data_IF_039529722725
#
_entry.id   IF_039529722725
#
_cell.length_a   1.000
_cell.length_b   1.000
_cell.length_c   1.000
_cell.angle_alpha   90.00
_cell.angle_beta   90.00
_cell.angle_gamma   90.00
#
_symmetry.space_group_name_H-M   'P 1'
#
loop_
_entity.id
_entity.type
_entity.pdbx_description
1 polymer ?
#
# COMPACT_ATOMS: atom_id res chain seq x y z
N UNK A 1 33.10 54.89 56.47
CA UNK A 1 32.97 53.87 56.89
C UNK A 1 31.39 53.12 56.81
N UNK A 2 30.90 53.62 55.50
CA UNK A 2 29.53 53.36 55.65
C UNK A 2 28.91 52.89 53.64
N UNK A 3 30.27 52.27 52.97
CA UNK A 3 29.99 52.17 51.74
C UNK A 3 29.93 50.67 51.75
N UNK A 4 30.36 49.37 52.58
CA UNK A 4 30.11 48.46 53.07
C UNK A 4 28.94 47.78 52.97
N UNK A 5 28.17 48.14 53.69
CA UNK A 5 26.66 47.72 54.05
C UNK A 5 25.74 47.94 53.09
N UNK A 6 25.56 48.93 51.90
CA UNK A 6 24.65 49.18 51.09
C UNK A 6 25.19 48.06 49.91
N UNK A 7 26.41 48.00 49.49
CA UNK A 7 27.09 46.98 48.73
C UNK A 7 26.37 44.82 49.01
N UNK A 8 26.88 45.14 50.47
CA UNK A 8 25.85 43.01 50.77
C UNK A 8 24.56 43.68 50.43
N UNK A 9 23.80 44.54 50.69
CA UNK A 9 22.34 44.75 50.79
C UNK A 9 21.72 44.46 48.94
N UNK A 10 22.48 45.39 48.34
CA UNK A 10 22.23 45.13 47.02
C UNK A 10 22.73 43.72 46.38
N UNK A 11 23.67 43.25 46.39
CA UNK A 11 23.91 42.14 46.43
C UNK A 11 23.03 41.06 46.91
N UNK A 12 22.69 40.70 47.60
CA UNK A 12 21.22 40.24 48.49
C UNK A 12 20.14 40.33 47.71
N UNK A 13 19.68 41.58 47.14
CA UNK A 13 18.72 41.41 46.82
C UNK A 13 18.70 41.11 45.09
N UNK A 14 19.73 40.99 44.26
CA UNK A 14 19.90 40.58 43.37
C UNK A 14 20.23 38.90 43.34
N UNK A 15 20.73 38.54 44.34
CA UNK A 15 20.49 36.96 44.59
C UNK A 15 19.34 36.50 45.00
N UNK A 16 18.22 37.28 45.25
CA UNK A 16 17.18 36.78 45.37
C UNK A 16 15.76 37.03 44.50
N UNK A 17 16.04 37.67 43.83
CA UNK A 17 15.83 38.34 42.73
C UNK A 17 16.49 36.97 41.16
N UNK A 18 17.60 36.80 41.37
CA UNK A 18 17.75 35.20 40.48
C UNK A 18 16.90 34.35 40.71
N UNK A 19 17.48 33.90 41.97
CA UNK A 19 16.47 32.60 42.26
C UNK A 19 15.37 32.84 42.25
N UNK A 20 14.11 33.48 41.98
CA UNK A 20 12.89 33.52 41.51
C UNK A 20 13.22 33.70 39.94
N UNK A 21 14.10 33.78 39.19
CA UNK A 21 13.87 33.57 38.26
C UNK A 21 13.98 32.86 37.70
N UNK A 22 15.08 31.88 38.39
CA UNK A 22 15.67 30.22 38.00
C UNK A 22 13.97 29.19 38.63
N UNK A 23 13.51 29.66 39.91
CA UNK A 23 12.16 28.83 40.38
C UNK A 23 10.75 29.26 39.18
N UNK A 24 11.12 30.67 38.90
CA UNK A 24 9.88 30.61 37.72
C UNK A 24 10.28 29.64 36.53
N UNK A 25 11.43 29.82 35.86
CA UNK A 25 12.03 28.82 34.81
C UNK A 25 11.76 27.35 34.85
N UNK A 26 12.04 26.84 36.01
CA UNK A 26 11.60 25.52 36.55
C UNK A 26 10.19 24.97 36.34
N UNK A 27 9.57 26.54 36.83
CA UNK A 27 7.65 26.08 36.36
C UNK A 27 7.58 25.95 35.28
N UNK A 28 8.11 27.18 34.66
CA UNK A 28 7.43 26.99 33.21
C UNK A 28 8.08 25.58 32.39
N UNK A 29 9.21 25.20 32.43
CA UNK A 29 9.63 23.90 31.98
C UNK A 29 8.71 22.93 32.67
N UNK A 30 8.29 22.73 33.68
CA UNK A 30 7.74 21.52 34.34
C UNK A 30 6.26 21.29 33.87
N UNK A 31 5.78 23.06 33.42
CA UNK A 31 4.66 23.31 32.47
C UNK A 31 4.55 23.09 31.28
N UNK A 32 5.61 23.30 30.62
CA UNK A 32 5.82 22.84 29.26
C UNK A 32 5.87 21.58 28.87
N UNK A 33 6.42 19.97 29.92
CA UNK A 33 6.90 19.13 29.78
C UNK A 33 5.05 18.71 29.78
N UNK A 34 4.74 19.32 30.90
CA UNK A 34 3.10 18.45 31.08
C UNK A 34 2.46 18.86 29.83
N UNK A 35 2.25 19.75 29.21
CA UNK A 35 1.53 20.29 28.22
C UNK A 35 2.15 19.43 26.88
N UNK A 36 3.52 18.55 27.09
CA UNK A 36 3.63 17.81 25.56
C UNK A 36 3.40 16.53 26.14
N UNK A 37 3.60 15.94 27.29
CA UNK A 37 3.13 15.06 27.69
C UNK A 37 1.07 14.49 27.81
N UNK A 38 0.58 16.00 27.77
CA UNK A 38 -0.68 15.96 27.51
C UNK A 38 -1.27 15.53 26.62
N UNK A 39 -0.39 16.27 25.55
CA UNK A 39 -0.60 16.24 23.75
C UNK A 39 -0.33 14.94 23.70
N UNK A 40 0.58 14.58 23.77
CA UNK A 40 0.84 13.04 23.58
C UNK A 40 -0.14 12.28 23.62
N UNK A 41 -0.68 11.97 25.13
CA UNK A 41 -1.46 11.35 24.98
C UNK A 41 -3.18 11.74 24.27
N UNK A 42 -3.09 13.02 23.89
CA UNK A 42 -4.50 12.97 22.74
C UNK A 42 -4.23 12.81 21.93
N UNK A 43 -2.93 12.51 21.34
CA UNK A 43 -2.45 12.36 19.53
C UNK A 43 -2.65 10.52 20.14
N UNK A 44 -1.92 9.97 20.67
CA UNK A 44 -2.92 8.20 21.19
C UNK A 44 -3.75 8.00 21.10
N UNK A 45 -4.64 8.90 21.84
CA UNK A 45 -6.25 8.48 21.81
C UNK A 45 -7.02 9.14 20.58
N UNK A 46 -5.88 10.25 19.52
CA UNK A 46 -6.97 10.42 18.33
C UNK A 46 -6.32 9.12 17.40
N UNK A 47 -4.92 8.36 17.80
CA UNK A 47 -4.70 7.35 16.79
C UNK A 47 -5.63 5.68 17.12
N UNK A 48 -6.27 5.31 18.08
CA UNK A 48 -7.04 4.55 18.35
C UNK A 48 -8.27 5.18 18.59
N UNK A 49 -8.57 6.12 18.08
CA UNK A 49 -10.28 6.38 17.49
C UNK A 49 -10.01 6.47 15.74
N UNK A 50 -8.88 6.86 15.37
CA UNK A 50 -8.87 7.00 13.63
C UNK A 50 -8.96 5.39 13.87
N UNK A 51 -8.31 3.83 14.32
CA UNK A 51 -8.66 2.63 14.01
C UNK A 51 -10.27 2.56 14.40
N UNK A 52 -11.15 3.07 14.71
CA UNK A 52 -12.44 2.61 15.06
C UNK A 52 -13.39 2.76 13.88
N UNK A 53 -13.03 3.06 12.29
CA UNK A 53 -13.08 3.63 11.17
C UNK A 53 -12.32 2.82 10.12
N UNK A 54 -12.86 1.88 9.81
CA UNK A 54 -11.69 0.96 8.46
C UNK A 54 -12.29 1.92 6.76
N UNK A 55 -11.28 2.85 6.43
CA UNK A 55 -11.46 3.64 5.40
C UNK A 55 -10.63 2.75 4.28
N UNK A 56 -10.96 2.88 2.81
CA UNK A 56 -10.30 2.19 1.25
C UNK A 56 -9.46 2.60 1.30
N UNK A 57 -8.16 2.28 1.01
CA UNK A 57 -6.38 2.75 0.81
C UNK A 57 -6.55 3.76 -0.64
N UNK A 58 -7.51 2.93 -1.87
CA UNK A 58 -7.41 3.06 -2.43
C UNK A 58 -9.37 3.00 -3.36
N UNK A 59 -9.36 3.42 -4.55
CA UNK A 59 -10.38 3.37 -5.45
C UNK A 59 -10.40 2.16 -6.00
N UNK A 60 -11.37 0.96 -5.68
CA UNK A 60 -11.66 -0.25 -6.35
C UNK A 60 -13.29 -0.56 -5.85
N UNK A 61 -13.19 -2.41 -6.26
CA UNK A 61 -13.98 -2.94 -5.90
C UNK A 61 -14.08 -3.47 -4.85
N UNK A 62 -15.06 -3.88 -4.03
CA UNK A 62 -14.93 -4.66 -2.90
C UNK A 62 -15.05 -6.40 -3.29
N UNK A 63 -14.21 -7.12 -3.06
CA UNK A 63 -14.72 -8.07 -3.53
C UNK A 63 -15.07 -9.62 -2.33
N UNK A 64 -14.74 -8.89 -1.27
CA UNK A 64 -15.42 -9.84 -0.29
C UNK A 64 -15.71 -9.29 1.16
N UNK A 65 -17.07 -8.98 1.77
CA UNK A 65 -16.99 -9.33 3.36
C UNK A 65 -16.99 -10.64 3.97
N UNK A 66 -15.81 -10.15 4.94
CA UNK A 66 -15.25 -11.92 5.94
C UNK A 66 -15.74 -11.36 7.21
N UNK A 67 -17.13 -10.31 7.45
CA UNK A 67 -17.27 -10.13 9.14
C UNK A 67 -18.64 -9.87 8.44
N UNK A 68 -19.57 -10.21 9.70
CA UNK A 68 -21.29 -9.33 9.85
C UNK A 68 -21.14 -8.37 11.09
N UNK A 69 -21.77 -7.67 11.00
CA UNK A 69 -22.24 -6.48 11.90
C UNK A 69 -22.58 -7.07 13.69
N UNK A 70 -21.89 -7.14 14.63
CA UNK A 70 -21.76 -7.84 15.52
C UNK A 70 -20.92 -8.91 16.30
N UNK A 71 -20.34 -8.66 14.99
CA UNK A 71 -19.33 -9.76 15.31
C UNK A 71 -18.03 -8.82 16.23
N UNK A 72 -17.32 -9.93 16.95
CA UNK A 72 -16.26 -9.83 17.42
C UNK A 72 -14.56 -9.81 16.43
N UNK A 73 -14.22 -8.65 16.25
CA UNK A 73 -13.04 -8.83 15.14
C UNK A 73 -11.62 -8.57 16.06
N UNK A 74 -10.38 -10.17 15.65
CA UNK A 74 -9.07 -9.72 16.45
C UNK A 74 -8.22 -9.00 15.53
N UNK A 75 -7.55 -8.15 16.27
CA UNK A 75 -6.08 -7.64 15.51
C UNK A 75 -5.55 -8.71 14.57
N UNK A 76 -5.36 -8.23 13.00
CA UNK A 76 -5.01 -9.25 12.02
C UNK A 76 -6.14 -9.58 11.26
N UNK A 77 -7.46 -9.78 11.87
CA UNK A 77 -8.22 -10.58 11.05
C UNK A 77 -8.48 -9.95 9.74
N UNK A 78 -8.78 -10.21 8.45
CA UNK A 78 -9.20 -9.51 7.25
C UNK A 78 -10.94 -9.45 7.86
N UNK A 79 -11.02 -8.15 7.59
CA UNK A 79 -12.23 -7.74 7.08
C UNK A 79 -12.90 -7.36 5.64
N UNK A 80 -12.25 -6.95 5.11
CA UNK A 80 -12.67 -6.69 4.07
C UNK A 80 -11.62 -6.87 2.52
N UNK A 81 -12.01 -7.68 1.57
CA UNK A 81 -11.11 -7.34 -0.07
C UNK A 81 -11.68 -6.57 -0.66
N UNK A 82 -10.43 -5.78 -0.67
CA UNK A 82 -10.60 -4.98 -2.21
C UNK A 82 -9.34 -4.76 -3.09
N UNK A 83 -9.91 -4.73 -4.48
CA UNK A 83 -9.14 -4.57 -4.80
C UNK A 83 -9.04 -3.99 -6.44
N UNK A 84 -7.99 -3.16 -7.26
CA UNK A 84 -8.04 -2.26 -7.90
C UNK A 84 -7.96 -3.05 -9.12
N UNK A 85 -9.17 -2.85 -9.71
CA UNK A 85 -9.65 -3.58 -11.30
C UNK A 85 -9.30 -2.45 -12.17
N UNK A 86 -9.07 -1.19 -12.21
CA UNK A 86 -8.52 -0.34 -13.20
C UNK A 86 -7.63 -0.64 -13.90
N UNK A 87 -6.52 -1.81 -13.74
CA UNK A 87 -6.06 -2.56 -14.38
C UNK A 87 -5.32 -4.08 -14.23
N UNK A 88 -6.15 -4.69 -15.21
CA UNK A 88 -6.28 -5.91 -15.08
C UNK A 88 -4.76 -6.50 -16.06
N UNK A 89 -4.22 -7.84 -15.37
CA UNK A 89 -3.13 -8.79 -15.75
C UNK A 89 -3.46 -9.49 -16.87
N UNK A 90 -3.89 -9.87 -18.06
CA UNK A 90 -3.77 -10.75 -18.70
C UNK A 90 -2.79 -11.92 -18.67
N UNK A 91 -2.34 -13.24 -18.17
CA UNK A 91 -1.52 -14.35 -18.33
C UNK A 91 -1.75 -15.21 -19.70
N UNK A 92 -0.64 -15.17 -20.08
CA UNK A 92 -0.45 -15.54 -21.70
C UNK A 92 0.73 -16.37 -21.31
N UNK A 93 0.59 -17.65 -21.99
CA UNK A 93 1.92 -18.37 -22.22
C UNK A 93 1.92 -18.70 -23.68
N UNK A 94 3.45 -18.33 -24.01
CA UNK A 94 4.13 -18.02 -25.24
C UNK A 94 5.34 -19.16 -25.33
N UNK A 95 5.35 -19.82 -26.59
CA UNK A 95 6.69 -21.38 -26.82
C UNK A 95 7.44 -20.59 -27.12
N UNK A 96 8.66 -20.94 -26.90
CA UNK A 96 9.74 -20.65 -26.44
C UNK A 96 10.75 -20.19 -27.76
N UNK A 97 9.85 -21.51 -28.97
CA UNK A 97 10.32 -20.77 -30.28
C UNK A 97 9.35 -18.98 -30.56
N UNK A 98 8.70 -18.37 -29.80
CA UNK A 98 8.29 -16.97 -29.91
C UNK A 98 8.74 -16.20 -29.06
N UNK A 99 9.13 -16.50 -27.85
CA UNK A 99 9.51 -15.60 -26.84
C UNK A 99 10.58 -14.91 -27.27
N UNK A 100 11.57 -14.85 -28.13
CA UNK A 100 12.62 -13.99 -28.55
C UNK A 100 12.03 -12.89 -29.56
N UNK A 101 10.80 -13.41 -29.60
CA UNK A 101 9.91 -11.82 -30.53
C UNK A 101 9.45 -10.77 -29.62
N UNK A 102 8.98 -11.30 -28.28
CA UNK A 102 8.15 -10.64 -27.46
C UNK A 102 9.15 -9.69 -26.74
N UNK A 103 8.37 -8.33 -26.61
CA UNK A 103 9.71 -7.27 -25.89
C UNK A 103 8.55 -6.32 -24.87
N UNK A 104 9.56 -6.59 -23.34
CA UNK A 104 8.59 -5.49 -22.61
C UNK A 104 8.01 -4.12 -23.36
N UNK A 105 6.98 -3.94 -22.51
CA UNK A 105 5.90 -2.76 -23.56
C UNK A 105 5.55 -2.49 -25.03
N UNK A 106 5.74 -4.35 -25.65
CA UNK A 106 5.28 -3.97 -26.67
C UNK A 106 3.62 -3.96 -26.82
N UNK A 107 2.75 -3.60 -27.54
CA UNK A 107 1.58 -3.54 -27.79
C UNK A 107 0.75 -5.22 -28.33
N UNK A 108 0.02 -5.33 -27.52
CA UNK A 108 -1.05 -6.61 -27.15
C UNK A 108 -2.80 -5.89 -27.78
N UNK A 109 -3.10 -6.77 -29.01
CA UNK A 109 -4.21 -6.71 -29.43
C UNK A 109 -4.93 -8.15 -28.07
N UNK A 110 -6.39 -7.68 -27.59
CA UNK A 110 -6.73 -8.74 -26.26
C UNK A 110 -8.14 -8.84 -26.98
N UNK A 111 -8.54 -10.21 -27.12
CA UNK A 111 -10.29 -10.39 -27.31
C UNK A 111 -10.38 -11.29 -26.46
N UNK A 112 -11.62 -10.92 -25.63
CA UNK A 112 -11.95 -11.38 -24.73
C UNK A 112 -13.81 -12.30 -24.83
N UNK A 113 -13.78 -13.58 -25.11
CA UNK A 113 -15.13 -14.19 -25.17
C UNK A 113 -16.33 -13.15 -24.90
N UNK A 114 -16.72 -12.87 -23.72
CA UNK A 114 -17.47 -11.95 -23.28
C UNK A 114 -17.99 -10.83 -24.31
N UNK A 115 -17.23 -10.20 -24.85
CA UNK A 115 -16.70 -9.14 -25.50
C UNK A 115 -16.32 -9.48 -27.34
N UNK A 116 -16.87 -9.97 -28.03
CA UNK A 116 -16.62 -10.29 -29.23
C UNK A 116 -16.38 -9.20 -30.02
N UNK A 117 -17.24 -8.56 -30.52
CA UNK A 117 -16.92 -7.19 -31.02
C UNK A 117 -15.91 -6.29 -30.65
N UNK A 118 -15.09 -6.28 -29.05
CA UNK A 118 -14.40 -5.02 -28.81
C UNK A 118 -12.99 -6.20 -28.13
N UNK A 119 -11.83 -5.16 -29.19
CA UNK A 119 -10.41 -5.01 -28.92
C UNK A 119 -10.33 -4.26 -27.80
N UNK A 120 -9.50 -5.45 -26.82
CA UNK A 120 -8.91 -4.63 -25.91
C UNK A 120 -7.39 -3.81 -25.90
N UNK A 121 -6.78 -3.14 -25.95
CA UNK A 121 -5.36 -2.80 -26.39
C UNK A 121 -4.55 -2.79 -25.34
N UNK A 122 -3.53 -3.86 -24.97
CA UNK A 122 -3.16 -3.74 -23.73
C UNK A 122 -1.08 -3.53 -24.08
N UNK A 123 -0.06 -3.97 -23.06
CA UNK A 123 0.94 -3.57 -23.18
C UNK A 123 1.50 -4.87 -22.56
N UNK A 124 2.81 -5.83 -22.78
CA UNK A 124 3.61 -6.25 -22.21
C UNK A 124 4.22 -5.95 -21.02
N UNK A 125 3.92 -6.17 -20.16
CA UNK A 125 4.31 -5.89 -18.46
C UNK A 125 5.37 -6.42 -17.91
N UNK A 126 5.50 -7.82 -18.33
CA UNK A 126 6.16 -8.73 -17.58
C UNK A 126 6.53 -10.19 -18.80
N UNK A 127 7.70 -10.61 -18.77
CA UNK A 127 8.54 -11.80 -19.48
C UNK A 127 9.27 -12.66 -18.03
N UNK A 128 8.73 -14.03 -18.15
CA UNK A 128 9.06 -14.87 -17.14
C UNK A 128 10.75 -14.96 -17.41
N UNK A 129 11.82 -15.05 -16.65
CA UNK A 129 13.01 -15.46 -17.43
C UNK A 129 12.76 -16.93 -16.95
N UNK A 130 12.03 -17.44 -16.43
CA UNK A 130 11.89 -19.03 -16.11
C UNK A 130 10.84 -19.70 -17.05
N UNK A 131 11.29 -20.63 -17.62
CA UNK A 131 10.40 -21.30 -19.25
C UNK A 131 9.61 -22.20 -17.83
N UNK A 132 8.06 -22.44 -18.16
CA UNK A 132 7.10 -23.43 -17.33
C UNK A 132 6.92 -24.64 -18.66
N UNK A 133 6.70 -25.49 -17.37
CA UNK A 133 6.29 -27.15 -18.37
C UNK A 133 4.63 -26.73 -18.75
N UNK A 134 3.64 -26.45 -19.56
CA UNK A 134 2.58 -26.93 -19.54
C UNK A 134 2.15 -27.97 -18.91
N UNK A 135 1.26 -27.38 -18.34
CA UNK A 135 0.21 -28.56 -17.21
C UNK A 135 -0.56 -29.33 -17.51
N UNK A 136 -0.71 -29.80 -18.61
CA UNK A 136 -0.81 -31.13 -19.72
C UNK A 136 -0.63 -32.67 -18.85
N UNK A 137 -1.93 -33.41 -18.55
CA UNK A 137 -2.00 -34.58 -18.09
C UNK A 137 -1.62 -34.95 -19.61
N UNK A 138 -0.69 -35.65 -19.46
CA UNK A 138 -0.20 -36.40 -20.62
C UNK A 138 -0.23 -37.96 -20.64
N UNK A 139 -1.56 -38.02 -21.69
CA UNK A 139 -1.89 -39.43 -21.72
C UNK A 139 -1.34 -40.13 -23.11
N UNK A 140 -0.24 -39.66 -23.98
CA UNK A 140 0.33 -40.42 -25.07
C UNK A 140 2.02 -40.20 -24.96
N UNK A 141 2.87 -40.85 -25.16
CA UNK A 141 4.21 -40.76 -25.72
C UNK A 141 4.84 -39.72 -26.49
N UNK A 142 3.98 -39.49 -27.79
CA UNK A 142 3.88 -38.62 -28.49
C UNK A 142 4.04 -37.10 -28.41
N UNK A 143 3.62 -36.89 -26.96
CA UNK A 143 3.33 -34.67 -27.24
C UNK A 143 4.59 -34.72 -26.13
N UNK A 144 5.61 -34.31 -26.71
CA UNK A 144 6.63 -33.41 -25.86
C UNK A 144 6.21 -32.40 -25.16
N UNK A 145 6.11 -32.28 -23.96
CA UNK A 145 6.28 -31.25 -22.82
C UNK A 145 6.93 -29.80 -23.46
N UNK A 146 5.98 -29.28 -24.28
CA UNK A 146 6.36 -27.86 -24.55
C UNK A 146 7.01 -26.82 -23.41
N UNK A 147 7.85 -26.12 -23.84
CA UNK A 147 8.57 -25.29 -22.79
C UNK A 147 7.87 -23.51 -23.04
N UNK A 148 7.26 -23.46 -22.37
CA UNK A 148 6.48 -21.97 -22.69
C UNK A 148 6.81 -21.38 -21.32
N UNK A 149 6.83 -19.93 -21.67
CA UNK A 149 7.09 -18.65 -20.50
C UNK A 149 5.77 -17.97 -20.41
N UNK A 150 5.78 -17.38 -19.50
CA UNK A 150 4.63 -16.66 -18.81
C UNK A 150 5.19 -15.60 -19.20
N UNK A 151 4.24 -14.44 -19.97
CA UNK A 151 4.04 -13.08 -20.12
C UNK A 151 2.75 -12.94 -19.35
N UNK A 152 3.21 -11.48 -18.97
CA UNK A 152 1.98 -10.53 -18.50
C UNK A 152 1.43 -9.05 -19.30
N UNK A 153 0.63 -9.24 -19.54
CA UNK A 153 -0.16 -7.75 -20.51
C UNK A 153 -0.88 -7.10 -19.57
N UNK A 154 -0.79 -6.07 -18.88
CA UNK A 154 -1.28 -5.09 -18.81
C UNK A 154 -2.72 -4.11 -19.68
N UNK A 155 -3.63 -4.76 -19.26
CA UNK A 155 -4.74 -4.04 -19.95
C UNK A 155 -5.56 -3.08 -18.82
N UNK A 156 -5.64 -1.85 -19.34
CA UNK A 156 -6.21 -1.00 -19.01
C UNK A 156 -8.30 -1.25 -18.71
N UNK A 157 -8.55 -1.06 -17.71
CA UNK A 157 -10.15 -1.54 -17.82
C UNK A 157 -10.77 -0.20 -16.77
N UNK A 158 -11.13 0.71 -17.57
CA UNK A 158 -11.55 2.08 -16.67
C UNK A 158 -12.91 1.29 -16.44
N UNK A 159 -13.95 1.01 -17.24
CA UNK A 159 -15.26 0.61 -17.16
C UNK A 159 -15.44 -0.59 -15.87
N UNK A 160 -14.49 -0.94 -15.22
CA UNK A 160 -14.67 -2.96 -14.75
C UNK A 160 -15.33 -3.68 -15.23
N UNK A 161 -15.22 -3.76 -16.56
CA UNK A 161 -16.06 -4.51 -17.29
C UNK A 161 -14.80 -6.11 -17.51
N UNK A 162 -13.62 -6.04 -17.25
CA UNK A 162 -12.89 -7.19 -17.53
C UNK A 162 -12.96 -7.79 -15.72
N UNK A 163 -13.05 -8.79 -15.80
CA UNK A 163 -12.85 -9.79 -14.52
C UNK A 163 -11.79 -10.72 -14.35
N UNK A 164 -11.29 -11.07 -13.34
CA UNK A 164 -10.54 -12.17 -12.97
C UNK A 164 -11.06 -13.45 -13.38
N UNK A 165 -10.79 -14.26 -14.05
CA UNK A 165 -10.88 -15.61 -14.41
C UNK A 165 -11.74 -15.77 -16.16
N UNK A 166 -11.75 -14.35 -16.49
CA UNK A 166 -12.28 -14.43 -17.56
C UNK A 166 -11.47 -14.92 -19.00
N UNK A 167 -11.55 -16.03 -19.81
CA UNK A 167 -11.10 -16.05 -21.36
C UNK A 167 -10.38 -15.52 -22.10
N UNK A 168 -9.05 -15.17 -22.47
CA UNK A 168 -9.31 -14.25 -23.80
C UNK A 168 -8.00 -14.50 -24.35
N UNK A 169 -7.76 -14.17 -25.56
CA UNK A 169 -6.63 -14.49 -26.67
C UNK A 169 -6.42 -13.37 -27.08
N UNK A 170 -5.04 -13.32 -27.14
CA UNK A 170 -3.82 -11.99 -27.06
C UNK A 170 -2.98 -12.41 -28.48
N UNK A 171 -3.05 -10.95 -29.34
CA UNK A 171 -2.22 -11.45 -30.44
C UNK A 171 -1.04 -9.99 -30.50
N UNK A 172 0.17 -10.45 -30.41
CA UNK A 172 1.75 -9.64 -30.14
C UNK A 172 1.35 -9.36 -31.67
N UNK A 173 1.47 -7.30 -31.82
CA UNK A 173 1.88 -6.61 -32.73
C UNK A 173 3.23 -6.50 -32.53
#
# INVERSE_FOLDING_TARGET
LGDGADGEAVLGKARSEMQKIEATRMELQAARSQAEAARAALEEVNIQRAYTTLRAPFDGILLSRNVEPGEVVSPGREVLTLSNLATVDLKIFVSETEIGKVRPGQAVDVKVDTFPDRIFKGKVSYISPEGEFTPKIIQTFKERVKLVYLVKVALPNPDFVLKAGMPADAWLR
#
